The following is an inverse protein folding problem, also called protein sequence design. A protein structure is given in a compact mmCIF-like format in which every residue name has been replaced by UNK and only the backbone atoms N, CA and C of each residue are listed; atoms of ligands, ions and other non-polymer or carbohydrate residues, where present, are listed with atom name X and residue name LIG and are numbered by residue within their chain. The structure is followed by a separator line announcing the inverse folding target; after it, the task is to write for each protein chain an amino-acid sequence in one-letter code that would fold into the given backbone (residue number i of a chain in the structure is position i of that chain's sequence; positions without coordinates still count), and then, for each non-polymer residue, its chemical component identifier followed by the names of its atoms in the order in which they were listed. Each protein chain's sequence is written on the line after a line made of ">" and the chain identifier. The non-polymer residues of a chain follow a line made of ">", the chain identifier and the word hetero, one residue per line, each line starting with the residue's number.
data_IF_356164589315
#
_entry.id   IF_356164589315
#
_cell.length_a   1.000
_cell.length_b   1.000
_cell.length_c   1.000
_cell.angle_alpha   90.00
_cell.angle_beta   90.00
_cell.angle_gamma   90.00
#
_symmetry.space_group_name_H-M   'P 1'
#
loop_
_entity.id
_entity.type
_entity.pdbx_description
1 polymer ?
#
# COMPACT_ATOMS: atom_id res chain seq x y z
N UNK A 1 -16.54 22.46 -3.05
CA UNK A 1 -16.58 20.60 -3.00
C UNK A 1 -16.37 19.89 -2.03
N UNK A 2 -17.91 19.52 -1.38
CA UNK A 2 -17.87 18.93 0.05
C UNK A 2 -17.07 17.49 0.08
N UNK A 3 -15.66 17.28 0.83
CA UNK A 3 -15.42 15.91 1.00
C UNK A 3 -15.88 15.08 0.96
N UNK A 4 -17.28 15.04 2.22
CA UNK A 4 -17.66 14.37 2.49
C UNK A 4 -17.98 13.24 1.28
N UNK A 5 -18.56 13.90 -0.17
CA UNK A 5 -18.99 13.14 -0.39
C UNK A 5 -18.41 12.77 -1.71
N UNK A 6 -16.84 12.45 -1.27
CA UNK A 6 -15.94 11.77 -2.43
C UNK A 6 -16.20 10.08 -2.29
N UNK A 7 -16.33 9.17 -2.35
CA UNK A 7 -16.23 7.79 -2.41
C UNK A 7 -14.90 7.23 -2.18
N UNK A 8 -14.66 6.47 -0.77
CA UNK A 8 -13.76 6.28 -0.64
C UNK A 8 -12.43 5.44 -1.88
N UNK A 9 -11.64 5.33 -1.67
CA UNK A 9 -10.69 4.29 -3.07
C UNK A 9 -11.04 2.77 -3.04
N UNK A 10 -11.30 2.96 -4.49
CA UNK A 10 -11.94 0.91 -4.16
C UNK A 10 -10.26 0.45 -3.91
N UNK A 11 -10.79 -0.97 -2.75
CA UNK A 11 -10.04 -1.54 -2.22
C UNK A 11 -9.33 -1.04 -0.78
N UNK A 12 -9.49 0.28 -0.19
CA UNK A 12 -9.11 0.72 0.55
C UNK A 12 -9.94 -0.12 2.15
N UNK A 13 -8.89 -0.34 2.83
CA UNK A 13 -8.90 -1.17 4.16
C UNK A 13 -9.29 0.24 5.12
N UNK A 14 -8.58 1.24 5.29
CA UNK A 14 -8.20 2.10 6.11
C UNK A 14 -7.90 3.54 5.18
N UNK A 15 -8.80 4.41 5.88
CA UNK A 15 -8.68 5.71 5.21
C UNK A 15 -8.40 6.81 6.64
N UNK A 16 -8.08 7.32 6.92
CA UNK A 16 -7.13 8.85 7.23
C UNK A 16 -8.16 9.81 7.06
N UNK A 17 -8.03 10.86 7.78
CA UNK A 17 -8.88 12.17 7.44
C UNK A 17 -7.65 12.88 6.49
N UNK A 18 -8.64 13.91 5.73
CA UNK A 18 -8.45 14.71 5.20
C UNK A 18 -7.31 15.48 5.39
N UNK A 19 -6.07 16.02 4.87
CA UNK A 19 -5.00 16.80 5.09
C UNK A 19 -4.59 17.80 4.35
N UNK A 20 -4.00 19.01 4.84
CA UNK A 20 -3.86 19.91 4.10
C UNK A 20 -5.01 20.74 3.23
N UNK A 21 -6.04 20.62 3.83
CA UNK A 21 -7.23 21.09 3.36
C UNK A 21 -7.41 22.54 2.96
N UNK A 22 -7.72 22.92 1.95
CA UNK A 22 -7.79 24.27 0.86
C UNK A 22 -6.45 24.67 0.54
N UNK A 23 -5.75 23.48 0.16
CA UNK A 23 -4.60 23.75 -0.52
C UNK A 23 -4.13 22.80 -1.72
N UNK A 24 -3.13 23.07 -2.82
CA UNK A 24 -2.77 22.70 -3.64
C UNK A 24 -2.56 20.79 -3.24
N UNK A 25 -1.82 20.63 -1.84
CA UNK A 25 -1.78 19.36 -1.10
C UNK A 25 -2.79 18.75 -0.38
N UNK A 26 -3.79 19.01 -0.76
CA UNK A 26 -4.65 18.63 -0.10
C UNK A 26 -5.38 16.86 -0.22
N UNK A 27 -5.37 15.91 0.70
CA UNK A 27 -5.30 14.62 -0.10
C UNK A 27 -6.01 14.13 1.43
N UNK A 28 -6.11 12.34 1.25
CA UNK A 28 -6.23 11.83 2.31
C UNK A 28 -5.66 10.42 1.76
N UNK A 29 -5.12 9.65 3.11
CA UNK A 29 -3.87 8.28 3.03
C UNK A 29 -4.83 7.65 3.14
N UNK A 30 -4.36 6.61 2.76
CA UNK A 30 -5.33 5.07 3.09
C UNK A 30 -4.43 3.63 2.96
N UNK A 31 -4.82 2.77 3.13
CA UNK A 31 -4.20 1.87 3.32
C UNK A 31 -5.03 0.68 2.49
N UNK A 32 -4.37 0.03 1.48
CA UNK A 32 -5.44 -1.06 0.77
C UNK A 32 -5.11 -2.45 1.35
N UNK A 33 -4.85 -3.42 1.09
CA UNK A 33 -4.38 -4.93 1.36
C UNK A 33 -2.95 -5.17 1.71
N UNK A 34 -2.40 -6.00 2.85
CA UNK A 34 -1.55 -6.16 3.29
C UNK A 34 -0.97 -7.24 3.52
N UNK A 35 0.71 -7.68 2.95
CA UNK A 35 0.54 -9.40 3.36
C UNK A 35 1.80 -9.35 4.58
N UNK A 36 1.93 -10.09 5.44
CA UNK A 36 3.46 -10.35 6.06
C UNK A 36 4.14 -11.71 5.97
N UNK A 37 4.91 -11.13 6.04
CA UNK A 37 6.24 -12.44 5.72
C UNK A 37 7.05 -12.36 7.17
N UNK A 38 6.78 -13.67 7.75
CA UNK A 38 7.01 -13.39 9.51
C UNK A 38 8.77 -14.47 9.57
N UNK A 39 9.41 -13.67 10.29
CA UNK A 39 10.72 -13.94 10.57
C UNK A 39 11.15 -15.04 11.87
N UNK A 40 12.14 -15.47 11.76
CA UNK A 40 12.34 -16.27 12.81
C UNK A 40 12.18 -15.62 14.33
N UNK A 41 12.09 -16.24 15.36
CA UNK A 41 11.78 -15.58 16.46
C UNK A 41 12.86 -14.88 17.26
N UNK A 42 13.96 -15.15 16.83
CA UNK A 42 14.83 -14.58 17.23
C UNK A 42 15.27 -13.31 16.74
N UNK A 43 14.62 -13.27 15.17
CA UNK A 43 15.09 -12.18 14.42
C UNK A 43 14.46 -10.99 14.38
N UNK A 44 14.93 -9.51 13.60
CA UNK A 44 14.11 -8.55 13.97
C UNK A 44 12.60 -8.46 13.63
N UNK A 45 12.08 -7.74 13.33
CA UNK A 45 10.65 -7.21 12.67
C UNK A 45 10.29 -7.81 11.71
N UNK A 46 9.04 -8.70 11.64
CA UNK A 46 8.41 -8.66 10.32
C UNK A 46 8.72 -8.09 9.12
N UNK A 47 8.42 -8.89 7.97
CA UNK A 47 8.93 -7.87 6.53
C UNK A 47 7.12 -7.92 6.84
N UNK A 48 6.64 -6.96 5.75
CA UNK A 48 5.44 -6.91 5.23
C UNK A 48 5.46 -5.68 3.52
N UNK A 49 4.51 -6.03 3.17
CA UNK A 49 3.97 -5.32 1.61
C UNK A 49 3.00 -5.07 1.89
N UNK A 50 2.91 -3.54 1.54
CA UNK A 50 1.33 -2.95 2.00
C UNK A 50 1.46 -2.26 0.57
N UNK A 51 -0.22 -2.47 0.04
CA UNK A 51 -0.70 -1.47 -0.60
C UNK A 51 -1.05 0.06 0.31
N UNK A 52 -0.66 1.02 -0.95
CA UNK A 52 -1.40 2.22 0.13
C UNK A 52 -0.99 3.84 -0.82
N UNK A 53 -1.77 4.43 -0.51
CA UNK A 53 -2.03 6.01 -1.33
C UNK A 53 -2.30 6.79 -0.95
N UNK A 54 -2.84 7.77 -1.70
CA UNK A 54 -3.58 9.03 -1.48
C UNK A 54 -4.57 9.29 -2.40
N UNK A 55 -6.04 9.89 -1.62
CA UNK A 55 -6.81 10.26 -2.86
C UNK A 55 -6.66 11.72 -2.72
N UNK A 56 -6.88 12.43 -3.91
CA UNK A 56 -7.41 13.78 -3.71
C UNK A 56 -8.63 14.11 -3.48
N UNK A 57 -8.81 15.79 -3.44
CA UNK A 57 -10.25 16.03 -3.26
C UNK A 57 -11.15 16.13 -4.55
N UNK A 58 -10.33 15.70 -6.18
CA UNK A 58 -10.79 15.67 -6.65
C UNK A 58 -11.60 14.22 -7.50
N UNK A 59 -11.15 13.34 -6.38
CA UNK A 59 -11.63 11.94 -6.60
C UNK A 59 -10.74 10.98 -7.02
N UNK A 60 -9.43 12.06 -7.95
CA UNK A 60 -8.23 10.55 -8.11
C UNK A 60 -7.50 10.18 -6.70
N UNK A 61 -7.14 9.12 -7.11
CA UNK A 61 -6.28 8.08 -6.10
C UNK A 61 -5.29 7.62 -6.97
N UNK A 62 -3.73 7.79 -5.84
CA UNK A 62 -2.71 6.94 -6.59
C UNK A 62 -2.38 6.42 -5.66
N UNK A 63 -2.18 4.88 -6.63
CA UNK A 63 -1.79 3.57 -5.49
C UNK A 63 0.26 3.97 -5.37
N UNK A 64 0.63 2.85 -4.18
CA UNK A 64 2.02 2.49 -4.18
C UNK A 64 1.92 1.40 -3.48
N UNK A 65 2.79 0.58 -3.75
CA UNK A 65 3.50 -0.31 -3.00
C UNK A 65 4.62 -0.44 -1.87
N UNK A 66 4.04 -0.42 -0.76
CA UNK A 66 5.63 -0.37 0.22
C UNK A 66 5.91 -1.85 1.00
N UNK A 67 7.12 -1.52 0.42
CA UNK A 67 8.00 -3.28 1.53
C UNK A 67 9.08 -3.40 2.78
N UNK A 68 8.71 -3.79 3.55
CA UNK A 68 10.44 -3.92 3.76
C UNK A 68 9.81 -4.35 5.27
N UNK A 69 10.67 -4.17 6.37
CA UNK A 69 11.81 -3.56 6.17
C UNK A 69 12.86 -4.68 5.38
N UNK A 70 14.10 -3.93 5.07
CA UNK A 70 14.95 -5.18 4.04
C UNK A 70 16.45 -4.28 4.55
N UNK A 71 16.80 -4.92 5.24
CA UNK A 71 18.61 -4.48 5.37
C UNK A 71 19.70 -5.61 5.45
N UNK A 72 20.66 -4.65 4.41
CA UNK A 72 21.93 -5.83 4.43
C UNK A 72 22.35 -6.85 5.31
N UNK A 73 22.57 -6.03 6.99
CA UNK A 73 22.81 -6.35 8.01
C UNK A 73 21.59 -7.51 8.50
N UNK A 74 20.23 -7.54 7.59
CA UNK A 74 19.22 -8.22 8.61
C UNK A 74 19.04 -9.53 7.43
N UNK A 75 19.86 -10.16 7.08
CA UNK A 75 19.71 -10.94 5.56
C UNK A 75 18.43 -11.53 5.77
N UNK A 76 17.78 -11.95 4.64
CA UNK A 76 16.44 -13.30 4.66
C UNK A 76 16.71 -14.26 4.25
N UNK A 77 16.06 -15.41 4.66
CA UNK A 77 16.23 -16.91 3.82
C UNK A 77 15.44 -17.15 2.64
N UNK A 78 15.85 -18.00 1.64
CA UNK A 78 15.36 -18.08 0.55
C UNK A 78 13.90 -18.77 0.93
N UNK A 79 13.32 -19.10 1.86
CA UNK A 79 11.98 -18.97 1.95
C UNK A 79 11.37 -17.79 2.00
N UNK A 80 11.61 -16.91 3.14
CA UNK A 80 11.31 -15.52 2.95
C UNK A 80 11.27 -14.40 1.80
N UNK A 81 12.01 -15.05 1.02
CA UNK A 81 12.56 -14.38 -0.12
C UNK A 81 11.21 -14.51 -1.43
N UNK A 82 11.13 -15.89 -1.46
CA UNK A 82 10.07 -16.25 -2.29
C UNK A 82 8.34 -16.16 -1.88
N UNK A 83 8.29 -15.54 -0.26
CA UNK A 83 7.22 -14.90 0.35
C UNK A 83 7.34 -13.61 -0.31
N UNK A 84 8.25 -12.95 0.23
CA UNK A 84 8.60 -11.62 -0.07
C UNK A 84 8.01 -11.65 -1.77
N UNK A 85 8.45 -12.28 -2.89
CA UNK A 85 8.30 -12.17 -3.94
C UNK A 85 6.69 -12.27 -4.35
N UNK A 86 6.36 -12.88 -4.00
CA UNK A 86 4.76 -13.76 -4.33
C UNK A 86 3.92 -12.59 -3.67
N UNK A 87 4.17 -11.87 -2.31
CA UNK A 87 3.34 -10.68 -2.10
C UNK A 87 3.81 -9.71 -2.81
N UNK A 88 4.80 -9.67 -3.34
CA UNK A 88 5.19 -8.30 -3.74
C UNK A 88 4.46 -8.24 -5.71
N UNK A 89 4.44 -9.52 -5.99
CA UNK A 89 3.94 -9.96 -7.48
C UNK A 89 1.63 -9.57 -6.84
N UNK A 90 1.42 -10.58 -5.80
CA UNK A 90 -0.09 -10.20 -5.71
C UNK A 90 -0.41 -8.68 -5.61
N UNK A 91 0.65 -7.78 -4.53
CA UNK A 91 0.45 -6.46 -4.43
C UNK A 91 0.25 -5.79 -5.79
N UNK A 92 0.95 -6.03 -6.53
CA UNK A 92 1.15 -5.33 -8.23
C UNK A 92 0.13 -5.76 -9.01
N UNK A 93 -0.46 -7.15 -8.92
CA UNK A 93 -1.40 -7.37 -9.63
C UNK A 93 -2.78 -6.54 -9.01
N UNK A 94 -2.80 -6.43 -7.92
CA UNK A 94 -4.53 -5.73 -7.34
C UNK A 94 -4.51 -4.86 -7.55
N UNK A 95 -3.31 -3.56 -7.48
CA UNK A 95 -3.02 -2.19 -7.82
C UNK A 95 -3.62 -2.46 -9.48
N UNK A 96 -3.00 -3.13 -10.15
CA UNK A 96 -3.62 -2.81 -11.81
C UNK A 96 -5.02 -3.33 -12.19
N UNK A 97 -5.45 -4.00 -11.06
CA UNK A 97 -6.79 -4.29 -10.85
C UNK A 97 -7.65 -3.09 -10.55
N UNK A 98 -7.19 -2.58 -9.59
CA UNK A 98 -8.03 -1.25 -9.15
C UNK A 98 -7.71 -0.07 -9.80
N UNK A 99 -6.58 -0.29 -10.49
CA UNK A 99 -6.41 0.92 -11.36
C UNK A 99 -7.52 0.56 -13.14
N UNK A 100 -7.82 -0.27 -12.76
CA UNK A 100 -8.29 -0.28 -14.59
C UNK A 100 -7.45 -0.97 -15.17
N UNK A 101 -7.01 -1.89 -14.91
CA UNK A 101 -6.00 -2.81 -15.98
C UNK A 101 -5.63 -2.26 -17.51
N UNK A 102 -5.81 -1.48 -17.96
CA UNK A 102 -5.42 -2.03 -19.05
C UNK A 102 -4.27 -1.14 -19.33
N UNK A 103 -3.87 -1.03 -18.39
CA UNK A 103 -2.59 -0.10 -18.35
C UNK A 103 -1.24 -1.23 -18.92
N UNK A 104 -0.58 -1.46 -19.04
CA UNK A 104 0.23 -2.53 -19.18
C UNK A 104 1.28 -1.74 -19.25
#
# INVERSE_FOLDING_TARGET
>A
MDTTEIPLPAGAERVYDWHDVGTDDEGRFFYGRGWVIERAANQRDDMFVDIRGVQRPTGEVRREIAAGPLHPDNPITPAQARQLARALMAAADEVDRWEGTGST
#
